data_IF_335188711763
#
_entry.id   IF_335188711763
#
_cell.length_a   1.000
_cell.length_b   1.000
_cell.length_c   1.000
_cell.angle_alpha   90.00
_cell.angle_beta   90.00
_cell.angle_gamma   90.00
#
_symmetry.space_group_name_H-M   'P 1'
#
loop_
_entity.id
_entity.type
_entity.pdbx_description
1 polymer ?
#
# COMPACT_ATOMS: atom_id res chain seq x y z
N UNK A 1 -3.94 -21.66 13.71
CA UNK A 1 -4.70 -19.80 14.85
C UNK A 1 -4.68 -18.76 13.94
N UNK A 2 -5.53 -18.23 13.08
CA UNK A 2 -5.26 -16.70 12.29
C UNK A 2 -5.27 -15.66 13.34
N UNK A 3 -4.38 -15.07 13.84
CA UNK A 3 -4.33 -13.99 14.75
C UNK A 3 -5.38 -12.93 14.52
N UNK A 4 -6.51 -12.15 15.24
CA UNK A 4 -7.17 -11.11 14.96
C UNK A 4 -6.50 -9.92 14.37
N UNK A 5 -7.23 -9.48 13.20
CA UNK A 5 -6.48 -9.01 12.47
C UNK A 5 -6.86 -7.41 13.34
N UNK A 6 -5.98 -7.11 14.16
CA UNK A 6 -6.06 -5.73 14.97
C UNK A 6 -5.87 -4.02 14.22
N UNK A 7 -6.48 -3.34 14.01
CA UNK A 7 -6.64 -2.13 13.27
C UNK A 7 -5.48 -1.38 13.68
N UNK A 8 -3.89 -1.59 13.25
CA UNK A 8 -3.23 -1.69 14.14
C UNK A 8 -2.62 0.00 13.07
N UNK A 9 -2.30 0.96 13.35
CA UNK A 9 -1.56 1.75 12.25
C UNK A 9 -0.63 1.35 11.12
N UNK A 10 -0.49 2.19 10.00
CA UNK A 10 0.76 1.39 9.58
C UNK A 10 2.30 1.40 9.98
N UNK A 11 2.43 2.71 10.57
CA UNK A 11 3.71 2.69 11.39
C UNK A 11 4.23 1.91 12.45
N UNK A 12 3.15 1.24 13.47
CA UNK A 12 3.09 -0.28 14.23
C UNK A 12 3.73 -0.90 13.79
N UNK A 13 3.03 -1.35 12.41
CA UNK A 13 4.35 -2.34 11.67
C UNK A 13 5.37 -2.49 10.57
N UNK A 14 5.52 -1.24 10.28
CA UNK A 14 6.18 -1.10 9.27
C UNK A 14 6.75 -0.02 9.18
N UNK A 15 8.22 0.28 9.04
CA UNK A 15 9.08 1.57 8.74
C UNK A 15 8.78 1.94 7.53
N UNK A 16 9.18 3.56 7.00
CA UNK A 16 8.81 4.14 6.06
C UNK A 16 10.34 4.39 5.45
N UNK A 17 11.01 4.13 4.19
CA UNK A 17 12.19 4.24 3.79
C UNK A 17 12.21 5.34 3.15
N UNK A 18 13.01 5.51 1.98
CA UNK A 18 13.22 6.37 0.86
C UNK A 18 12.03 6.17 -0.09
N UNK A 19 11.72 7.10 -1.06
CA UNK A 19 11.10 6.81 -1.73
C UNK A 19 11.25 6.53 -3.27
N UNK A 20 10.59 5.45 -3.19
CA UNK A 20 10.73 4.86 -4.69
C UNK A 20 10.33 5.50 -5.91
N UNK A 21 9.69 6.17 -6.08
CA UNK A 21 8.38 6.91 -7.39
C UNK A 21 7.21 7.91 -6.59
N UNK A 22 6.85 9.09 -7.31
CA UNK A 22 5.86 9.65 -7.13
C UNK A 22 5.32 10.47 -7.87
N UNK A 23 3.93 10.25 -8.24
CA UNK A 23 2.79 10.25 -8.80
C UNK A 23 2.05 11.62 -8.38
N UNK A 24 1.01 11.98 -9.15
CA UNK A 24 0.09 13.00 -8.92
C UNK A 24 -0.34 12.96 -7.62
N UNK A 25 -0.99 11.80 -7.56
CA UNK A 25 -1.51 11.92 -5.92
C UNK A 25 -0.98 10.76 -5.35
N UNK A 26 0.27 10.54 -5.41
CA UNK A 26 0.82 9.72 -4.27
C UNK A 26 1.86 9.07 -4.47
N UNK A 27 3.05 8.82 -3.25
CA UNK A 27 3.96 8.62 -3.13
C UNK A 27 4.56 7.15 -2.84
N UNK A 28 5.26 6.65 -3.52
CA UNK A 28 5.47 4.97 -3.56
C UNK A 28 6.90 5.17 -2.34
N UNK A 29 6.86 4.34 -1.54
CA UNK A 29 8.19 4.52 -0.39
C UNK A 29 8.48 3.26 -0.26
N UNK A 30 9.82 2.47 -0.25
CA UNK A 30 10.23 1.38 0.34
C UNK A 30 9.67 1.30 1.90
N UNK A 31 9.28 0.10 1.75
CA UNK A 31 9.24 0.24 3.48
C UNK A 31 9.42 -1.30 4.09
N UNK A 32 9.61 -1.62 5.08
CA UNK A 32 10.11 -2.60 5.90
C UNK A 32 9.26 -3.36 6.70
N UNK A 33 8.78 -4.04 6.56
CA UNK A 33 8.05 -4.91 8.03
C UNK A 33 8.84 -5.24 9.79
N UNK A 34 8.37 -4.50 10.43
CA UNK A 34 8.68 -4.63 11.49
C UNK A 34 9.28 -6.13 12.21
N UNK A 35 8.52 -7.00 11.74
CA UNK A 35 8.79 -8.32 12.72
C UNK A 35 9.21 -9.24 12.25
N UNK A 36 9.00 -9.13 10.62
CA UNK A 36 9.95 -9.79 9.49
C UNK A 36 10.78 -9.40 8.79
N UNK A 37 11.40 -8.13 8.93
CA UNK A 37 12.69 -7.43 8.39
C UNK A 37 11.92 -7.26 6.96
N UNK A 38 11.29 -8.15 6.27
CA UNK A 38 10.69 -8.38 4.71
C UNK A 38 10.74 -6.59 4.30
N UNK A 39 11.10 -6.75 3.12
CA UNK A 39 11.37 -4.78 2.03
C UNK A 39 9.69 -5.24 1.32
N UNK A 40 9.15 -4.10 1.47
CA UNK A 40 7.64 -3.78 0.17
C UNK A 40 7.89 -2.53 -0.09
N UNK A 41 7.39 -2.46 -1.31
CA UNK A 41 6.70 -0.54 -1.48
C UNK A 41 5.12 -0.42 -1.29
N UNK A 42 5.23 0.73 -0.44
CA UNK A 42 4.23 1.40 0.20
C UNK A 42 3.67 2.49 -0.61
N UNK A 43 2.36 2.81 -1.37
CA UNK A 43 1.89 3.40 -1.96
C UNK A 43 1.32 4.35 -1.53
N UNK A 44 1.76 5.35 -0.75
CA UNK A 44 1.27 6.68 -0.09
C UNK A 44 0.39 7.43 -0.70
N UNK A 45 -0.98 7.52 -0.66
CA UNK A 45 -1.92 8.43 -1.70
C UNK A 45 -2.80 9.25 -0.21
N UNK A 46 -2.43 10.10 -0.92
CA UNK A 46 -3.06 11.80 -0.38
C UNK A 46 -4.45 12.02 -0.59
N UNK A 47 -5.37 11.23 0.34
CA UNK A 47 -7.32 11.28 0.33
C UNK A 47 -7.20 12.25 0.04
N UNK A 48 -7.02 13.38 0.68
CA UNK A 48 -7.40 14.78 0.88
C UNK A 48 -7.83 15.40 -0.04
N UNK A 49 -6.73 15.06 -1.00
CA UNK A 49 -6.83 15.87 -2.32
C UNK A 49 -7.41 15.07 -3.73
N UNK A 50 -7.94 14.05 -3.56
CA UNK A 50 -9.33 12.87 -4.39
C UNK A 50 -10.32 13.55 -4.54
N UNK A 51 -10.89 13.73 -6.08
CA UNK A 51 -12.46 13.84 -5.87
C UNK A 51 -12.77 12.61 -5.74
N UNK A 52 -14.32 12.38 -5.66
CA UNK A 52 -15.15 11.17 -5.01
C UNK A 52 -14.78 10.42 -6.20
N UNK A 53 -14.57 10.60 -7.76
CA UNK A 53 -14.24 10.11 -8.80
C UNK A 53 -13.34 9.39 -8.82
N UNK A 54 -12.10 9.80 -7.92
CA UNK A 54 -10.62 9.18 -8.33
C UNK A 54 -10.86 8.68 -7.11
N UNK A 55 -11.30 8.30 -5.76
CA UNK A 55 -11.93 7.76 -4.92
C UNK A 55 -12.31 6.61 -5.33
N UNK A 56 -13.27 6.45 -6.50
CA UNK A 56 -13.69 5.14 -7.06
C UNK A 56 -13.25 4.26 -7.58
N UNK A 57 -12.05 5.30 -8.55
CA UNK A 57 -10.77 4.66 -9.30
C UNK A 57 -9.92 4.09 -8.88
N UNK A 58 -9.32 5.02 -7.92
CA UNK A 58 -8.36 4.16 -6.62
C UNK A 58 -9.45 2.35 -6.05
N UNK A 59 -10.00 2.36 -5.44
CA UNK A 59 -10.76 1.43 -4.95
C UNK A 59 -10.86 0.56 -5.76
N UNK A 60 -11.47 0.57 -7.16
CA UNK A 60 -11.34 -0.39 -8.52
C UNK A 60 -10.10 -0.74 -8.67
N UNK A 61 -8.91 0.05 -8.80
CA UNK A 61 -7.48 -0.47 -8.72
C UNK A 61 -7.06 -1.43 -7.88
N UNK A 62 -6.91 -0.97 -6.38
CA UNK A 62 -7.07 -1.46 -5.57
C UNK A 62 -7.60 -3.28 -5.58
N UNK A 63 -8.81 -2.96 -6.10
CA UNK A 63 -9.54 -4.39 -5.67
C UNK A 63 -9.40 -5.71 -6.88
N UNK A 64 -8.81 -4.70 -8.19
CA UNK A 64 -8.51 -5.73 -9.31
C UNK A 64 -6.89 -6.06 -8.72
N UNK A 65 -5.52 -5.24 -8.07
CA UNK A 65 -4.81 -5.93 -8.21
C UNK A 65 -4.55 -6.88 -7.28
N UNK A 66 -5.69 -6.78 -6.34
CA UNK A 66 -5.93 -8.10 -5.04
C UNK A 66 -6.42 -9.60 -5.82
N UNK A 67 -7.02 -9.33 -7.19
CA UNK A 67 -7.01 -10.62 -7.43
C UNK A 67 -6.12 -11.59 -8.94
N UNK A 68 -5.21 -9.98 -9.18
CA UNK A 68 -4.16 -10.96 -9.92
C UNK A 68 -3.06 -11.75 -9.42
N UNK A 69 -3.20 -13.07 -9.89
CA UNK A 69 -1.64 -14.00 -9.21
C UNK A 69 -1.43 -14.89 -10.58
N UNK A 70 -0.18 -13.65 -11.19
CA UNK A 70 0.94 -14.58 -12.20
C UNK A 70 2.13 -14.01 -11.38
N UNK A 71 3.18 -14.91 -11.81
CA UNK A 71 4.95 -14.52 -11.42
C UNK A 71 5.46 -13.82 -11.88
N UNK A 72 5.13 -13.12 -12.71
CA UNK A 72 5.45 -11.36 -13.22
C UNK A 72 4.69 -10.56 -12.82
N UNK A 73 3.92 -10.63 -11.76
CA UNK A 73 2.73 -9.85 -11.15
C UNK A 73 3.05 -9.78 -9.74
N UNK A 74 3.59 -8.60 -9.03
CA UNK A 74 3.79 -8.13 -7.20
C UNK A 74 2.38 -8.12 -6.57
N UNK A 75 2.84 -9.07 -5.30
CA UNK A 75 1.46 -9.07 -4.43
C UNK A 75 1.80 -8.18 -3.50
#
# INVERSE_FOLDING_TARGET
MAAPTACTRFSDNYDLKEELGKGAFSVVRRCVQKSTGQEFAAKVINTRKLSQRDFQKLEREARICRKLQHPNIGK
#
